data_IF_031602993590
#
_entry.id   IF_031602993590
#
_cell.length_a   1.000
_cell.length_b   1.000
_cell.length_c   1.000
_cell.angle_alpha   90.00
_cell.angle_beta   90.00
_cell.angle_gamma   90.00
#
_symmetry.space_group_name_H-M   'P 1'
#
loop_
_entity.id
_entity.type
_entity.pdbx_description
1 polymer ?
#
# COMPACT_ATOMS: atom_id res chain seq x y z
N UNK A 1 25.94 13.87 -11.85
CA UNK A 1 24.83 13.63 -11.21
C UNK A 1 24.83 14.21 -9.81
N UNK A 2 24.03 15.03 -9.45
CA UNK A 2 24.00 15.17 -7.77
C UNK A 2 23.51 13.77 -7.67
N UNK A 3 23.54 13.44 -5.88
CA UNK A 3 23.69 12.36 -5.59
C UNK A 3 23.40 12.59 -3.97
N UNK A 4 22.42 12.08 -3.51
CA UNK A 4 22.55 12.76 -1.83
C UNK A 4 21.77 11.09 -1.24
N UNK A 5 22.41 11.25 0.30
CA UNK A 5 21.72 9.95 0.90
C UNK A 5 20.30 10.59 1.71
N UNK A 6 19.50 10.27 1.49
CA UNK A 6 18.36 10.37 2.11
C UNK A 6 17.40 9.07 2.48
N UNK A 7 16.31 9.74 3.67
CA UNK A 7 15.21 8.87 3.57
C UNK A 7 13.71 9.54 2.86
N UNK A 8 13.26 8.64 2.60
CA UNK A 8 11.68 8.97 1.98
C UNK A 8 11.14 8.06 2.53
N UNK A 9 9.26 8.87 2.89
CA UNK A 9 8.65 7.91 3.32
C UNK A 9 7.66 7.69 1.80
N UNK A 10 7.14 6.47 1.96
CA UNK A 10 6.20 6.60 0.55
C UNK A 10 5.23 5.39 0.63
N UNK A 11 4.10 5.15 0.05
CA UNK A 11 3.46 4.11 -0.23
C UNK A 11 3.89 2.77 -1.47
N UNK A 12 4.00 2.17 -1.16
CA UNK A 12 4.28 0.61 -2.26
C UNK A 12 3.32 1.14 -3.49
N UNK A 13 3.71 1.04 -4.70
CA UNK A 13 2.91 1.53 -5.39
C UNK A 13 2.03 0.48 -6.22
N UNK A 14 3.16 -0.64 -6.85
CA UNK A 14 2.94 -2.01 -7.19
C UNK A 14 4.12 -3.45 -6.69
N UNK A 15 3.44 -4.28 -6.18
CA UNK A 15 4.42 -5.70 -6.33
C UNK A 15 5.76 -5.17 -6.62
N UNK A 16 6.37 -5.69 -5.69
CA UNK A 16 8.37 -5.59 -6.22
C UNK A 16 8.58 -6.71 -6.47
N UNK A 17 9.03 -6.17 -8.12
CA UNK A 17 10.10 -6.88 -8.86
C UNK A 17 11.15 -7.43 -9.02
N UNK A 18 11.88 -8.97 -9.21
CA UNK A 18 13.06 -9.07 -8.93
C UNK A 18 13.28 -8.50 -10.01
N UNK A 19 14.91 -7.96 -9.86
CA UNK A 19 15.42 -7.46 -10.97
C UNK A 19 16.73 -7.93 -11.00
N UNK A 20 17.73 -7.72 -12.55
CA UNK A 20 18.83 -8.46 -12.44
C UNK A 20 20.02 -8.75 -11.40
N UNK A 21 20.54 -9.55 -11.31
CA UNK A 21 21.68 -9.94 -10.17
C UNK A 21 20.98 -9.88 -8.81
N UNK A 22 19.88 -10.85 -8.56
CA UNK A 22 19.31 -10.73 -7.11
C UNK A 22 19.05 -9.58 -6.84
N UNK A 23 18.81 -8.16 -7.00
CA UNK A 23 18.39 -7.00 -7.05
C UNK A 23 16.73 -7.20 -6.52
N UNK A 24 15.76 -6.15 -6.12
CA UNK A 24 14.87 -5.90 -6.23
C UNK A 24 14.50 -4.56 -6.91
N UNK A 25 13.41 -4.71 -7.46
CA UNK A 25 12.99 -3.34 -7.86
C UNK A 25 11.07 -2.76 -7.92
N UNK A 26 11.12 -1.86 -6.90
CA UNK A 26 9.56 -1.15 -6.59
C UNK A 26 9.39 0.16 -6.79
N UNK A 27 8.30 0.66 -7.12
CA UNK A 27 8.29 2.07 -6.68
C UNK A 27 7.56 2.49 -5.59
N UNK A 28 7.46 3.70 -5.02
CA UNK A 28 7.23 4.43 -4.40
C UNK A 28 6.42 5.96 -5.05
N UNK A 29 5.21 5.90 -4.45
CA UNK A 29 4.22 6.94 -4.45
C UNK A 29 5.18 7.87 -3.35
N UNK A 30 5.61 8.98 -3.23
CA UNK A 30 6.18 9.93 -2.25
C UNK A 30 5.04 9.92 -1.44
N UNK A 31 5.14 10.08 -0.02
CA UNK A 31 4.21 10.23 1.04
C UNK A 31 4.23 12.26 0.94
N UNK A 32 3.42 12.98 1.13
CA UNK A 32 3.54 14.49 0.89
C UNK A 32 3.77 15.08 2.12
N UNK A 33 4.42 15.84 2.58
CA UNK A 33 5.31 16.22 3.57
C UNK A 33 3.83 17.38 4.55
N UNK A 34 2.71 17.72 3.59
CA UNK A 34 1.66 17.85 3.51
C UNK A 34 0.46 17.82 2.81
N UNK A 35 -0.26 16.63 3.31
CA UNK A 35 -1.35 16.67 2.28
C UNK A 35 -2.62 17.34 2.49
N UNK A 36 -2.85 18.16 3.58
CA UNK A 36 -3.79 19.14 3.06
C UNK A 36 -3.47 20.19 2.27
N UNK A 37 -2.39 20.59 2.13
CA UNK A 37 -1.62 21.86 1.09
C UNK A 37 -1.85 21.18 -0.39
N UNK A 38 -1.82 19.94 -0.82
CA UNK A 38 -1.85 19.35 -2.41
C UNK A 38 -3.07 20.03 -3.11
N UNK A 39 -3.10 20.20 -4.35
CA UNK A 39 -4.26 20.55 -4.78
C UNK A 39 -4.79 18.97 -4.79
N UNK A 40 -6.18 18.71 -5.37
CA UNK A 40 -6.61 17.43 -5.64
C UNK A 40 -6.12 16.77 -7.10
N UNK A 41 -5.75 17.63 -8.01
CA UNK A 41 -5.14 17.11 -9.05
C UNK A 41 -3.97 17.33 -9.06
N UNK A 42 -2.91 17.33 -8.27
CA UNK A 42 -1.44 17.58 -8.15
C UNK A 42 -1.15 16.13 -8.28
N UNK A 43 -0.18 15.94 -9.70
CA UNK A 43 -0.11 14.20 -9.77
C UNK A 43 0.99 13.84 -8.92
N UNK A 44 0.80 12.78 -8.65
CA UNK A 44 1.93 11.66 -7.43
C UNK A 44 3.58 12.09 -7.89
N UNK A 45 3.87 12.24 -6.76
CA UNK A 45 5.58 12.23 -6.77
C UNK A 45 5.86 10.77 -6.86
N UNK A 46 6.53 9.84 -8.38
CA UNK A 46 6.60 8.50 -7.73
C UNK A 46 8.53 8.20 -8.41
N UNK A 47 9.15 7.73 -7.18
CA UNK A 47 10.43 7.26 -7.11
C UNK A 47 11.18 5.85 -7.16
N UNK A 48 11.25 5.79 -8.52
CA UNK A 48 12.01 3.96 -8.58
C UNK A 48 13.28 3.93 -7.78
N UNK A 49 12.69 2.47 -6.93
CA UNK A 49 13.77 2.44 -5.83
C UNK A 49 14.23 0.86 -6.04
N UNK A 50 15.67 0.72 -6.33
CA UNK A 50 16.60 -0.37 -6.34
C UNK A 50 17.18 -1.38 -4.86
N UNK A 51 16.96 -2.36 -4.37
CA UNK A 51 18.04 -3.12 -3.58
C UNK A 51 18.76 -4.48 -4.10
N UNK A 52 19.70 -4.29 -3.60
CA UNK A 52 20.65 -5.46 -3.84
C UNK A 52 20.91 -6.13 -2.37
N UNK A 53 20.39 -5.87 -1.13
CA UNK A 53 20.69 -6.12 -0.15
C UNK A 53 20.01 -7.57 0.14
N UNK A 54 20.36 -8.61 0.49
CA UNK A 54 19.98 -10.04 0.44
C UNK A 54 18.54 -9.97 1.46
N UNK A 55 18.34 -9.26 2.72
CA UNK A 55 17.71 -8.95 3.84
C UNK A 55 16.35 -7.79 3.32
N UNK A 56 16.74 -7.06 2.22
CA UNK A 56 15.60 -5.77 1.85
C UNK A 56 14.99 -6.84 0.78
N UNK A 57 15.83 -7.72 -0.27
CA UNK A 57 15.34 -8.09 -1.26
C UNK A 57 14.52 -9.47 -0.92
N UNK A 58 14.83 -10.15 0.77
CA UNK A 58 13.62 -10.76 1.30
C UNK A 58 12.81 -10.35 1.47
N UNK A 59 12.79 -9.19 2.24
CA UNK A 59 11.07 -8.47 2.96
C UNK A 59 10.25 -7.71 1.64
N UNK A 60 11.51 -7.28 0.70
CA UNK A 60 10.46 -6.57 -0.84
C UNK A 60 9.54 -8.20 -1.25
N UNK A 61 10.18 -9.44 -1.52
CA UNK A 61 9.42 -10.39 -2.37
C UNK A 61 8.67 -11.18 -1.17
N UNK A 62 8.77 -11.15 0.00
CA UNK A 62 7.80 -12.02 0.55
C UNK A 62 7.16 -11.42 1.73
N UNK A 63 7.43 -10.44 2.03
CA UNK A 63 6.61 -9.57 3.35
C UNK A 63 5.43 -8.29 2.61
N UNK A 64 6.69 -7.57 2.05
CA UNK A 64 5.85 -6.11 1.58
C UNK A 64 4.65 -6.46 0.63
N UNK A 65 3.60 -5.63 0.57
CA UNK A 65 2.31 -5.41 -0.17
C UNK A 65 2.35 -3.74 -0.82
N UNK A 66 1.89 -4.52 -2.09
CA UNK A 66 1.28 -2.50 -2.49
C UNK A 66 0.27 -1.81 -1.50
N UNK A 67 0.58 -0.64 -1.19
CA UNK A 67 -0.50 0.37 0.01
C UNK A 67 0.37 0.11 0.76
N UNK A 68 1.78 -0.51 1.01
CA UNK A 68 2.28 -0.96 2.77
C UNK A 68 3.14 0.78 2.36
N UNK A 69 3.02 1.51 4.12
CA UNK A 69 4.00 3.03 3.79
C UNK A 69 5.50 2.33 4.05
N UNK A 70 6.16 2.55 3.44
CA UNK A 70 7.34 2.04 3.87
C UNK A 70 8.49 3.53 4.23
N UNK A 71 9.51 3.80 4.89
CA UNK A 71 10.80 4.90 4.64
C UNK A 71 11.79 3.91 4.15
N UNK A 72 11.92 4.27 2.46
CA UNK A 72 13.28 3.64 2.29
C UNK A 72 14.25 4.81 2.51
N UNK A 73 15.13 4.35 2.66
CA UNK A 73 16.83 5.32 3.22
C UNK A 73 17.98 4.31 2.37
N UNK A 74 18.44 5.38 1.62
CA UNK A 74 19.38 5.07 0.40
C UNK A 74 20.22 6.32 -0.34
N UNK A 75 20.86 5.91 -1.47
CA UNK A 75 21.74 7.21 -1.97
C UNK A 75 20.74 7.60 -3.39
N UNK A 76 19.90 8.75 -3.61
CA UNK A 76 19.21 9.16 -4.30
C UNK A 76 19.68 9.97 -5.56
N UNK A 77 19.41 9.33 -6.81
CA UNK A 77 20.13 9.84 -7.80
C UNK A 77 18.98 10.87 -8.53
N UNK A 78 19.03 12.03 -9.01
CA UNK A 78 18.29 12.77 -9.61
C UNK A 78 18.21 12.85 -11.32
N UNK A 79 17.34 12.44 -11.94
CA UNK A 79 17.49 12.56 -13.25
C UNK A 79 17.83 13.63 -13.62
N UNK A 80 19.09 13.38 -14.93
CA UNK A 80 19.33 14.41 -15.94
C UNK A 80 18.19 15.45 -16.48
N UNK A 81 17.07 14.63 -16.91
CA UNK A 81 16.43 15.10 -17.95
C UNK A 81 14.96 15.43 -17.44
N UNK A 82 14.57 16.10 -16.98
CA UNK A 82 13.15 16.73 -16.53
C UNK A 82 11.95 15.42 -17.38
N UNK A 83 11.19 15.06 -16.70
CA UNK A 83 10.12 13.79 -16.84
C UNK A 83 10.32 12.03 -16.67
N UNK A 84 11.91 12.26 -16.51
CA UNK A 84 12.19 11.26 -15.74
C UNK A 84 12.15 10.49 -14.19
N UNK A 85 11.73 9.74 -13.95
CA UNK A 85 11.52 9.38 -12.12
C UNK A 85 12.98 9.36 -11.57
N UNK A 86 12.90 9.85 -10.66
CA UNK A 86 14.25 9.81 -9.42
C UNK A 86 14.28 8.47 -9.08
N UNK A 87 15.53 8.26 -8.90
CA UNK A 87 16.15 6.80 -8.45
C UNK A 87 16.76 6.65 -7.44
N UNK A 88 16.40 5.78 -6.62
CA UNK A 88 16.50 5.30 -5.22
C UNK A 88 17.64 4.28 -5.13
N UNK A 89 18.79 3.60 -4.36
CA UNK A 89 19.62 2.69 -4.32
C UNK A 89 19.58 2.99 -2.90
N UNK A 90 18.56 2.22 -2.38
CA UNK A 90 17.92 1.42 -0.87
C UNK A 90 18.96 0.72 -0.77
N UNK A 91 19.50 1.02 0.73
CA UNK A 91 20.14 0.04 2.08
C UNK A 91 19.67 0.15 3.23
N UNK A 92 18.67 0.94 3.53
CA UNK A 92 17.68 0.45 4.36
C UNK A 92 16.43 0.53 4.32
N UNK A 93 15.59 -0.35 5.00
CA UNK A 93 14.05 -0.42 4.89
C UNK A 93 13.37 -0.43 6.40
N UNK A 94 12.34 0.17 6.47
CA UNK A 94 11.52 0.20 7.71
C UNK A 94 10.31 0.27 7.16
N UNK A 95 9.08 -0.09 7.58
CA UNK A 95 7.91 -0.73 7.31
C UNK A 95 7.00 0.01 8.74
N UNK A 96 6.38 1.33 7.70
CA UNK A 96 5.65 2.22 8.95
C UNK A 96 4.00 2.14 9.19
N UNK A 97 3.36 1.41 8.21
CA UNK A 97 2.49 0.87 8.08
C UNK A 97 2.08 0.12 7.16
N UNK A 98 1.19 -0.97 7.62
CA UNK A 98 0.68 -1.58 6.65
C UNK A 98 -0.91 -1.68 5.72
N UNK A 99 -0.64 -2.19 4.26
CA UNK A 99 -1.75 -2.03 3.73
C UNK A 99 -3.06 -2.34 4.46
N UNK A 100 -4.37 -2.41 4.49
CA UNK A 100 -5.46 -2.80 4.75
C UNK A 100 -6.11 -3.65 4.41
N UNK A 101 -5.89 -4.38 2.92
CA UNK A 101 -5.93 -5.45 1.94
C UNK A 101 -4.69 -5.63 1.21
N UNK A 102 -4.27 -6.76 1.35
CA UNK A 102 -2.71 -7.43 1.30
C UNK A 102 -3.21 -7.67 -0.69
N UNK A 103 -1.92 -7.82 -1.30
CA UNK A 103 -2.15 -8.06 -3.15
C UNK A 103 -3.06 -9.50 -3.26
N UNK A 104 -4.11 -9.23 -4.04
CA UNK A 104 -5.48 -10.29 -4.01
C UNK A 104 -4.43 -12.15 -5.34
N UNK A 105 -3.74 -12.19 -4.32
CA UNK A 105 -3.19 -13.59 -5.03
C UNK A 105 -3.83 -14.64 -4.41
N UNK A 106 -4.63 -14.80 -3.13
CA UNK A 106 -5.49 -15.65 -2.90
C UNK A 106 -6.95 -15.19 -1.46
N UNK A 107 -7.26 -13.97 -2.42
CA UNK A 107 -8.32 -12.99 -1.72
C UNK A 107 -9.62 -13.43 -2.65
N UNK A 108 -10.92 -13.70 -1.80
CA UNK A 108 -12.31 -13.82 -2.43
C UNK A 108 -13.27 -12.64 -2.08
N UNK A 109 -13.72 -11.98 -3.32
CA UNK A 109 -14.75 -10.96 -3.25
C UNK A 109 -15.93 -11.48 -2.96
N UNK A 110 -16.30 -11.57 -2.37
CA UNK A 110 -17.81 -11.77 -2.02
C UNK A 110 -19.08 -10.75 -1.55
N UNK A 111 -20.25 -10.74 -2.06
CA UNK A 111 -21.21 -10.08 -2.01
C UNK A 111 -22.48 -10.74 -1.31
N UNK A 112 -22.53 -9.90 -0.09
CA UNK A 112 -23.97 -9.63 1.06
C UNK A 112 -24.52 -8.79 0.88
N UNK A 113 -25.74 -8.65 -0.34
CA UNK A 113 -26.49 -7.78 -0.39
C UNK A 113 -25.74 -6.43 -0.97
N UNK A 114 -26.18 -5.69 -0.20
CA UNK A 114 -25.19 -4.18 -1.32
C UNK A 114 -24.06 -3.82 -0.07
N UNK A 115 -23.68 -4.81 0.33
CA UNK A 115 -22.25 -5.23 1.13
C UNK A 115 -21.14 -5.66 0.20
N UNK A 116 -20.01 -5.35 0.25
CA UNK A 116 -18.65 -6.01 -0.34
C UNK A 116 -18.18 -6.60 0.60
N UNK A 117 -17.61 -7.97 0.78
CA UNK A 117 -16.28 -8.57 1.33
C UNK A 117 -15.60 -9.03 0.67
N UNK A 118 -14.06 -9.14 1.50
CA UNK A 118 -12.83 -9.90 0.89
C UNK A 118 -12.25 -10.57 2.06
N UNK A 119 -12.11 -12.01 1.87
CA UNK A 119 -11.72 -13.26 2.51
C UNK A 119 -10.21 -13.24 1.96
N UNK A 120 -9.53 -13.42 3.13
CA UNK A 120 -8.19 -13.49 3.20
C UNK A 120 -7.82 -15.12 3.88
N UNK A 121 -6.92 -15.86 2.71
CA UNK A 121 -6.85 -17.18 3.53
C UNK A 121 -5.46 -17.05 4.24
N UNK A 122 -4.95 -16.34 4.40
CA UNK A 122 -3.83 -15.85 5.54
C UNK A 122 -4.49 -15.15 7.03
N UNK A 123 -5.78 -14.42 6.96
CA UNK A 123 -5.95 -13.80 7.84
C UNK A 123 -7.53 -14.28 8.19
N UNK A 124 -8.06 -13.86 9.75
CA UNK A 124 -9.75 -14.61 9.63
C UNK A 124 -10.25 -13.33 9.76
N UNK A 125 -9.67 -12.40 10.08
CA UNK A 125 -10.55 -11.01 9.97
C UNK A 125 -10.46 -10.31 8.28
N UNK A 126 -12.31 -9.85 8.43
CA UNK A 126 -12.84 -9.76 7.21
C UNK A 126 -13.32 -7.91 6.85
N UNK A 127 -12.42 -7.39 5.84
CA UNK A 127 -12.97 -6.57 5.23
C UNK A 127 -14.49 -6.13 4.91
N UNK A 128 -14.98 -4.90 5.18
CA UNK A 128 -16.48 -4.61 4.85
C UNK A 128 -16.60 -3.56 4.17
N UNK A 129 -17.17 -3.58 2.92
CA UNK A 129 -17.46 -2.53 2.64
C UNK A 129 -19.19 -2.21 2.12
N UNK A 130 -19.34 -1.01 1.50
CA UNK A 130 -20.80 -1.12 0.68
C UNK A 130 -20.35 -1.26 -0.19
N UNK A 131 -21.33 -1.34 -1.29
CA UNK A 131 -21.41 -2.23 -2.38
C UNK A 131 -20.47 -0.88 -3.74
N UNK A 132 -20.55 0.23 -3.30
CA UNK A 132 -20.04 1.46 -3.57
C UNK A 132 -18.40 1.97 -3.37
N UNK A 133 -17.87 1.14 -2.82
CA UNK A 133 -16.59 0.83 -1.84
C UNK A 133 -16.26 2.26 -0.16
N UNK A 134 -17.58 2.28 0.50
CA UNK A 134 -17.47 2.98 0.98
C UNK A 134 -16.69 1.93 2.77
N UNK A 135 -15.97 2.28 2.93
CA UNK A 135 -15.45 1.64 4.17
C UNK A 135 -16.58 1.13 5.61
N UNK A 136 -16.87 -0.15 5.61
CA UNK A 136 -17.69 -0.31 7.18
C UNK A 136 -17.22 -0.83 8.04
N UNK A 137 -16.50 -1.42 8.01
CA UNK A 137 -15.44 -1.99 9.43
C UNK A 137 -14.51 -3.02 8.85
N UNK A 138 -13.98 -3.70 9.94
CA UNK A 138 -13.34 -4.73 10.06
C UNK A 138 -13.92 -5.80 10.84
N UNK A 139 -14.63 -6.81 10.34
CA UNK A 139 -14.89 -7.79 10.67
C UNK A 139 -13.82 -9.07 11.91
N UNK A 140 -14.41 -9.63 12.79
CA UNK A 140 -13.06 -10.25 13.82
C UNK A 140 -12.84 -11.64 12.98
N UNK A 141 -13.75 -12.04 12.38
CA UNK A 141 -13.70 -13.26 11.91
C UNK A 141 -15.29 -13.54 10.31
N UNK A 142 -15.44 -14.14 9.53
CA UNK A 142 -16.65 -14.81 8.73
C UNK A 142 -17.82 -14.40 9.50
N UNK A 143 -18.22 -15.30 10.61
CA UNK A 143 -18.88 -14.83 11.37
C UNK A 143 -19.70 -13.71 11.68
N UNK A 144 -18.85 -12.88 12.16
CA UNK A 144 -19.20 -11.63 12.50
C UNK A 144 -19.55 -10.32 11.79
N UNK A 145 -19.65 -10.72 10.03
CA UNK A 145 -19.67 -10.07 9.45
C UNK A 145 -21.21 -9.21 9.46
N UNK A 146 -22.42 -10.29 9.70
CA UNK A 146 -23.40 -9.79 9.93
C UNK A 146 -23.64 -8.96 10.82
N UNK A 147 -23.02 -9.24 12.14
CA UNK A 147 -23.23 -8.06 13.41
C UNK A 147 -22.86 -6.85 12.59
N UNK A 148 -21.71 -6.69 12.19
CA UNK A 148 -21.15 -5.61 11.73
C UNK A 148 -21.99 -4.76 11.17
N UNK A 149 -22.40 -5.51 9.67
CA UNK A 149 -23.39 -4.81 8.94
C UNK A 149 -24.69 -4.08 9.90
N UNK A 150 -25.12 -5.29 10.76
CA UNK A 150 -26.17 -4.89 10.79
C UNK A 150 -26.07 -3.40 12.68
N UNK A 151 -25.01 -3.52 12.73
CA UNK A 151 -24.20 -2.45 13.64
C UNK A 151 -24.54 -1.41 12.76
N UNK A 152 -24.09 -1.04 11.70
CA UNK A 152 -23.41 -0.41 10.37
C UNK A 152 -25.04 0.92 9.86
N UNK A 153 -25.98 -0.73 10.13
CA UNK A 153 -27.70 -0.26 9.24
C UNK A 153 -27.84 0.71 10.60
N UNK A 154 -27.84 0.27 11.79
CA UNK A 154 -28.47 1.02 13.03
C UNK A 154 -28.16 2.38 13.07
N UNK A 155 -26.97 2.23 12.92
CA UNK A 155 -26.19 3.53 12.59
C UNK A 155 -26.34 4.61 12.08
N UNK A 156 -26.32 3.90 10.59
CA UNK A 156 -26.50 4.79 9.18
C UNK A 156 -27.82 4.76 8.83
N UNK A 157 -28.42 3.79 8.57
CA UNK A 157 -29.55 3.48 7.96
C UNK A 157 -30.99 3.98 8.71
N UNK A 158 -30.86 5.16 9.95
CA UNK A 158 -32.07 5.52 10.54
C UNK A 158 -32.30 6.65 10.03
N UNK A 159 -32.86 6.89 8.77
CA UNK A 159 -33.76 7.81 8.52
C UNK A 159 -34.23 7.43 6.76
N UNK A 160 -35.83 6.87 7.34
CA UNK A 160 -36.80 6.18 5.97
C UNK A 160 -38.18 6.96 6.25
#
# INVERSE_FOLDING_TARGET
>A
MDTKHCAVDGWVDAIPVPGPRDTVTFDLVVRPADIDALDDDAPDTVITCTSGDPRITHELLNGIQPGDLLRATGTLVQPPTPGEPARLTVDALEVLDTALVPVLREMVLDRYGDYVVIFNADTDTVPVFTAHGTWVGLADNPDAIATLIDIHERVNGGDA
#
